data_IF_742330932437
#
_entry.id   IF_742330932437
#
_cell.length_a   1.000
_cell.length_b   1.000
_cell.length_c   1.000
_cell.angle_alpha   90.00
_cell.angle_beta   90.00
_cell.angle_gamma   90.00
#
_symmetry.space_group_name_H-M   'P 1'
#
loop_
_entity.id
_entity.type
_entity.pdbx_description
1 polymer ?
#
# COMPACT_ATOMS: atom_id res chain seq x y z
N UNK A 1 -7.86 2.47 -16.68
CA UNK A 1 -7.57 3.83 -15.61
C UNK A 1 -7.64 2.91 -14.42
N UNK A 2 -6.89 3.39 -14.04
CA UNK A 2 -7.07 3.27 -12.56
C UNK A 2 -8.52 3.52 -11.31
N UNK A 3 -8.81 2.56 -11.14
CA UNK A 3 -10.34 3.10 -10.61
C UNK A 3 -10.43 4.18 -9.91
N UNK A 4 -10.96 4.96 -9.67
CA UNK A 4 -11.31 6.72 -8.99
C UNK A 4 -11.75 6.45 -7.61
N UNK A 5 -11.86 5.13 -7.12
CA UNK A 5 -12.41 4.63 -6.05
C UNK A 5 -11.91 5.43 -4.96
N UNK A 6 -12.41 6.31 -4.26
CA UNK A 6 -11.64 7.22 -3.17
C UNK A 6 -11.01 5.91 -2.41
N UNK A 7 -10.24 6.52 -1.70
CA UNK A 7 -9.26 5.58 -0.58
C UNK A 7 -9.82 5.73 0.49
N UNK A 8 -10.75 4.44 0.71
CA UNK A 8 -11.16 4.39 1.92
C UNK A 8 -10.01 5.41 3.32
N UNK A 9 -10.85 5.85 4.19
CA UNK A 9 -10.22 6.46 5.35
C UNK A 9 -9.60 5.16 6.29
N UNK A 10 -10.22 4.06 6.57
CA UNK A 10 -9.61 3.02 7.15
C UNK A 10 -8.17 2.68 6.37
N UNK A 11 -8.02 2.71 4.94
CA UNK A 11 -6.65 2.66 4.36
C UNK A 11 -5.35 3.22 5.33
N UNK A 12 -5.97 5.04 5.44
CA UNK A 12 -4.57 5.73 5.68
C UNK A 12 -4.61 5.73 7.32
N UNK A 13 -5.50 5.07 7.99
CA UNK A 13 -5.12 4.82 9.15
C UNK A 13 -3.94 3.49 9.45
N UNK A 14 -3.70 2.64 8.42
CA UNK A 14 -3.26 1.76 8.68
C UNK A 14 -1.91 1.67 7.60
N UNK A 15 -1.55 2.59 6.61
CA UNK A 15 -0.82 2.67 6.26
C UNK A 15 0.61 3.25 6.79
N UNK A 16 0.36 3.88 8.38
CA UNK A 16 1.64 4.19 9.60
C UNK A 16 2.71 3.25 9.60
N UNK A 17 2.06 2.21 9.64
CA UNK A 17 3.11 0.96 10.15
C UNK A 17 3.86 0.48 9.36
N UNK A 18 3.88 0.40 7.63
CA UNK A 18 4.31 0.44 6.63
C UNK A 18 5.27 1.79 6.18
N UNK A 19 4.82 2.66 6.82
CA UNK A 19 5.86 3.79 6.73
C UNK A 19 6.92 3.83 7.59
N UNK A 20 6.51 3.37 8.80
CA UNK A 20 7.55 2.90 10.27
C UNK A 20 8.61 2.26 9.93
N UNK A 21 8.05 0.79 9.72
CA UNK A 21 8.87 -0.77 9.71
C UNK A 21 9.40 -0.91 7.68
N UNK A 22 9.00 0.14 7.22
CA UNK A 22 9.16 -0.15 5.72
C UNK A 22 8.71 -1.38 4.99
N UNK A 23 9.10 -2.46 5.77
CA UNK A 23 8.40 -4.00 5.59
C UNK A 23 7.39 -4.45 6.28
N UNK A 24 6.57 -5.35 5.86
CA UNK A 24 5.49 -6.65 6.73
C UNK A 24 5.79 -7.77 5.64
N UNK A 25 5.16 -8.76 6.43
CA UNK A 25 5.38 -10.30 6.31
C UNK A 25 3.33 -10.62 6.06
N UNK A 26 3.02 -10.97 4.54
CA UNK A 26 2.17 -11.02 4.86
C UNK A 26 1.00 -11.84 5.35
N UNK A 27 1.90 -12.66 6.60
CA UNK A 27 0.42 -13.64 7.29
C UNK A 27 0.65 -12.47 8.43
N UNK A 28 1.08 -11.39 8.58
CA UNK A 28 0.98 -10.67 10.16
C UNK A 28 0.31 -9.32 9.86
N UNK A 29 -0.49 -9.44 8.28
CA UNK A 29 -0.98 -8.12 7.65
C UNK A 29 -2.31 -7.85 8.21
N UNK A 30 -3.33 -9.37 8.15
CA UNK A 30 -4.44 -8.98 8.95
C UNK A 30 -4.44 -8.56 10.58
N UNK A 31 -3.50 -9.07 11.12
CA UNK A 31 -3.23 -8.55 12.67
C UNK A 31 -3.17 -6.97 12.71
N UNK A 32 -2.03 -6.59 11.92
CA UNK A 32 -1.71 -5.03 11.70
C UNK A 32 -2.89 -4.35 11.44
N UNK A 33 -3.85 -4.98 10.52
CA UNK A 33 -5.01 -4.29 9.49
C UNK A 33 -6.09 -4.88 10.50
N UNK A 34 -6.32 -4.81 11.81
CA UNK A 34 -7.03 -5.36 12.54
C UNK A 34 -8.53 -6.17 12.12
N UNK A 35 -8.25 -6.82 10.78
CA UNK A 35 -9.25 -7.48 9.76
C UNK A 35 -8.97 -9.14 9.44
N UNK A 36 -10.30 -9.28 8.75
CA UNK A 36 -10.16 -11.05 8.95
C UNK A 36 -8.83 -11.19 7.60
N UNK A 37 -7.94 -12.23 7.54
CA UNK A 37 -6.76 -13.08 6.31
C UNK A 37 -7.30 -12.53 5.38
N UNK A 38 -8.34 -13.04 4.98
CA UNK A 38 -8.69 -12.92 3.23
C UNK A 38 -9.29 -11.40 3.19
N UNK A 39 -10.01 -10.47 3.92
CA UNK A 39 -10.00 -8.86 3.60
C UNK A 39 -8.30 -8.40 3.33
N UNK A 40 -7.57 -9.10 4.53
CA UNK A 40 -6.12 -8.35 4.38
C UNK A 40 -5.20 -8.68 3.32
N UNK A 41 -5.97 -9.71 2.65
CA UNK A 41 -5.18 -10.62 1.10
C UNK A 41 -5.79 -9.31 0.38
N UNK A 42 -7.16 -9.10 0.29
CA UNK A 42 -7.32 -8.25 -0.78
C UNK A 42 -6.89 -6.95 -0.67
N UNK A 43 -6.81 -6.25 0.71
CA UNK A 43 -6.62 -5.11 0.51
C UNK A 43 -5.00 -4.84 -0.11
N UNK A 44 -4.20 -6.03 0.59
CA UNK A 44 -3.07 -5.94 0.08
C UNK A 44 -2.45 -5.83 -1.47
N UNK A 45 -4.09 -6.91 -2.12
CA UNK A 45 -3.64 -6.84 -3.79
C UNK A 45 -3.99 -5.59 -4.16
N UNK A 46 -4.79 -4.58 -3.52
CA UNK A 46 -5.39 -3.64 -3.78
C UNK A 46 -4.30 -2.80 -3.68
N UNK A 47 -3.49 -2.43 -3.17
CA UNK A 47 -2.20 -1.77 -2.16
C UNK A 47 -1.08 -2.24 -3.37
N UNK A 48 -1.07 -3.31 -4.02
CA UNK A 48 -0.20 -3.63 -5.20
C UNK A 48 -0.30 -3.34 -6.15
N UNK A 49 -1.48 -3.39 -6.80
CA UNK A 49 -2.26 -2.89 -7.96
C UNK A 49 -2.01 -1.06 -7.96
N UNK A 50 -1.70 -0.60 -6.70
CA UNK A 50 -1.95 0.66 -6.82
C UNK A 50 -0.39 1.35 -6.81
N UNK A 51 0.64 0.76 -7.02
CA UNK A 51 1.89 0.90 -6.61
C UNK A 51 2.52 1.45 -5.64
N UNK A 52 1.70 1.34 -4.13
CA UNK A 52 1.60 1.80 -3.07
C UNK A 52 2.81 0.60 -1.84
N UNK A 53 2.95 -0.62 -2.22
CA UNK A 53 3.72 -1.76 -2.00
C UNK A 53 4.21 -2.33 -2.76
N UNK A 54 5.35 -3.01 -3.03
CA UNK A 54 5.60 -4.22 -3.67
C UNK A 54 6.16 -5.41 -3.00
N UNK A 55 6.27 -6.67 -3.14
CA UNK A 55 7.18 -7.66 -2.73
C UNK A 55 9.00 -7.05 -2.40
N UNK A 56 9.31 -7.54 -1.09
CA UNK A 56 10.64 -6.94 -1.34
C UNK A 56 11.64 -7.80 -2.07
N UNK A 57 11.26 -8.99 -2.44
CA UNK A 57 11.88 -9.85 -3.10
C UNK A 57 11.03 -11.04 -3.88
N UNK A 58 11.90 -11.67 -5.24
CA UNK A 58 10.79 -11.75 -5.98
C UNK A 58 10.55 -13.44 -5.24
N UNK A 59 9.51 -13.56 -4.42
CA UNK A 59 9.09 -14.95 -3.30
C UNK A 59 8.08 -14.68 -3.38
N UNK A 60 6.99 -16.10 -3.20
CA UNK A 60 5.93 -15.64 -2.82
C UNK A 60 5.40 -15.25 -1.32
N UNK A 61 6.71 -15.80 -0.12
CA UNK A 61 6.73 -15.55 1.22
C UNK A 61 7.74 -14.25 1.58
N UNK A 62 8.14 -13.82 0.12
CA UNK A 62 8.52 -12.31 0.86
C UNK A 62 7.65 -11.42 1.72
N UNK A 63 7.97 -10.96 2.47
CA UNK A 63 7.24 -9.55 2.93
C UNK A 63 7.27 -8.61 1.96
N UNK A 64 6.06 -8.03 2.15
CA UNK A 64 5.63 -6.61 1.52
C UNK A 64 6.65 -5.47 2.04
N UNK A 65 6.94 -4.22 0.91
CA UNK A 65 7.79 -3.27 1.35
C UNK A 65 6.58 -1.86 0.98
N UNK A 66 6.72 -0.89 1.80
CA UNK A 66 6.37 -0.13 1.12
C UNK A 66 7.03 0.38 0.15
N UNK A 67 6.58 1.43 -1.02
CA UNK A 67 6.83 1.62 -2.38
C UNK A 67 5.93 2.67 -3.37
N UNK A 68 6.34 3.38 -3.19
CA UNK A 68 5.57 4.71 -3.60
C UNK A 68 5.81 4.79 -5.43
N UNK A 69 5.16 4.23 -6.77
CA UNK A 69 5.93 4.38 -8.21
C UNK A 69 5.73 6.21 -8.39
N UNK A 70 6.20 6.39 -9.12
CA UNK A 70 6.34 8.00 -9.95
C UNK A 70 5.08 8.52 -9.93
N UNK A 71 3.96 7.74 -10.34
CA UNK A 71 3.06 7.95 -10.42
C UNK A 71 1.89 8.52 -8.83
N UNK A 72 2.78 7.75 -7.88
CA UNK A 72 2.29 8.54 -6.40
C UNK A 72 2.86 9.32 -6.21
N UNK A 73 4.12 10.70 -6.76
CA UNK A 73 4.41 11.13 -5.96
C UNK A 73 3.37 12.28 -6.14
N UNK A 74 2.67 12.70 -7.10
CA UNK A 74 2.08 14.00 -6.85
C UNK A 74 0.86 13.78 -6.38
N UNK A 75 0.45 12.76 -5.84
CA UNK A 75 -1.09 12.47 -4.63
C UNK A 75 -0.08 12.86 -3.15
N UNK A 76 1.33 12.37 -3.31
CA UNK A 76 1.93 12.25 -1.41
C UNK A 76 2.64 13.83 -1.26
N UNK A 77 3.42 14.43 -2.18
CA UNK A 77 4.43 15.72 -2.25
C UNK A 77 3.45 16.41 -3.60
N UNK A 78 1.88 16.74 -3.12
CA UNK A 78 1.49 17.72 -4.62
C UNK A 78 1.98 18.69 -4.49
N UNK A 79 2.87 19.35 -3.14
CA UNK A 79 3.24 21.08 -3.62
C UNK A 79 4.78 20.83 -4.05
N UNK A 80 5.60 19.29 -4.25
CA UNK A 80 6.69 19.47 -4.75
C UNK A 80 7.02 18.76 -6.48
N UNK A 81 5.80 18.05 -6.32
CA UNK A 81 4.85 16.91 -8.09
C UNK A 81 3.65 17.57 -8.17
N UNK A 82 3.39 18.48 -9.06
CA UNK A 82 2.26 18.88 -9.20
C UNK A 82 1.72 17.55 -10.01
N UNK A 83 0.01 16.95 -9.95
CA UNK A 83 -0.58 16.12 -11.13
C UNK A 83 -0.12 16.60 -12.43
N UNK A 84 0.09 15.90 -12.98
CA UNK A 84 0.24 16.15 -14.40
C UNK A 84 -1.38 16.00 -15.31
N UNK A 85 -2.04 16.95 -15.78
CA UNK A 85 -3.35 16.62 -16.23
C UNK A 85 -3.02 16.17 -17.58
#
# INVERSE_FOLDING_TARGET
MPTDDPISPEYLKRVPHLLIKGSMKKGEAHHLMGCTERHARDLLKGLKNRGVIKDLEDSVRSPFTLHFGSDMLSFLFPSLVPAYD
#
